data_IF_716075737611
#
_entry.id   IF_716075737611
#
_cell.length_a   1.000
_cell.length_b   1.000
_cell.length_c   1.000
_cell.angle_alpha   90.00
_cell.angle_beta   90.00
_cell.angle_gamma   90.00
#
_symmetry.space_group_name_H-M   'P 1'
#
loop_
_entity.id
_entity.type
_entity.pdbx_description
1 polymer ?
#
# COMPACT_ATOMS: atom_id res chain seq x y z
N UNK A 1 2.58 -12.77 6.70
CA UNK A 1 2.71 -11.62 7.05
C UNK A 1 3.75 -12.13 9.05
N UNK A 2 3.00 -13.17 9.47
CA UNK A 2 4.25 -13.08 10.65
C UNK A 2 5.62 -13.07 10.51
N UNK A 3 6.16 -13.88 9.60
CA UNK A 3 7.81 -13.64 9.53
C UNK A 3 8.15 -12.49 9.62
N UNK A 4 7.21 -11.38 8.97
CA UNK A 4 7.54 -10.30 8.73
C UNK A 4 7.52 -8.79 9.19
N UNK A 5 6.24 -9.39 10.33
CA UNK A 5 5.96 -8.26 11.31
C UNK A 5 7.09 -7.69 12.43
N UNK A 6 8.00 -8.80 12.85
CA UNK A 6 8.61 -8.73 13.86
C UNK A 6 9.67 -7.41 13.17
N UNK A 7 10.46 -7.67 12.01
CA UNK A 7 11.41 -6.58 10.80
C UNK A 7 10.42 -5.03 11.18
N UNK A 8 9.38 -5.26 10.86
CA UNK A 8 8.68 -4.31 10.77
C UNK A 8 8.95 -3.38 11.66
N UNK A 9 8.57 -3.89 12.83
CA UNK A 9 8.11 -3.60 14.12
C UNK A 9 9.14 -2.83 14.66
N UNK A 10 10.70 -3.60 14.24
CA UNK A 10 11.89 -3.20 14.83
C UNK A 10 11.85 -1.76 13.61
N UNK A 11 11.57 -1.26 13.08
CA UNK A 11 11.64 -0.63 11.81
C UNK A 11 10.62 0.55 11.83
N UNK A 12 9.92 0.54 13.25
CA UNK A 12 8.94 1.63 13.25
C UNK A 12 7.62 2.01 13.07
N UNK A 13 7.50 0.50 12.46
CA UNK A 13 5.93 0.21 11.65
C UNK A 13 4.39 -0.14 12.23
N UNK A 14 3.63 0.65 12.48
CA UNK A 14 2.66 0.00 13.02
C UNK A 14 2.09 -1.37 11.99
N UNK A 15 2.25 -2.43 12.40
CA UNK A 15 1.80 -3.54 11.49
C UNK A 15 0.44 -4.20 11.72
N UNK A 16 -0.79 -4.58 10.57
CA UNK A 16 -1.57 -5.33 11.17
C UNK A 16 -1.93 -6.70 11.22
N UNK A 17 -1.66 -7.01 12.72
CA UNK A 17 -1.11 -8.23 13.50
C UNK A 17 -2.39 -9.20 13.17
N UNK A 18 -3.74 -9.09 12.87
CA UNK A 18 -4.85 -9.28 12.70
C UNK A 18 -5.95 -8.86 11.78
N UNK A 19 -6.75 -9.62 11.53
CA UNK A 19 -8.31 -9.04 10.39
C UNK A 19 -9.45 -8.34 11.82
N UNK A 20 -8.75 -8.16 12.93
CA UNK A 20 -9.86 -7.67 14.01
C UNK A 20 -9.81 -6.28 13.81
N UNK A 21 -11.14 -5.62 13.96
CA UNK A 21 -11.09 -4.58 13.46
C UNK A 21 -10.27 -3.33 14.23
N UNK A 22 -9.55 -3.84 16.06
CA UNK A 22 -8.89 -3.25 16.56
C UNK A 22 -7.88 -3.01 16.12
N UNK A 23 -6.82 -4.29 15.37
CA UNK A 23 -5.70 -4.67 15.38
C UNK A 23 -5.77 -3.95 13.38
N UNK A 24 -6.75 -3.05 12.93
CA UNK A 24 -6.22 -2.65 11.73
C UNK A 24 -5.71 -1.16 11.75
N UNK A 25 -4.31 -0.84 10.55
CA UNK A 25 -3.84 0.11 10.40
C UNK A 25 -4.64 1.18 10.23
N UNK A 26 -5.26 2.13 10.41
CA UNK A 26 -6.51 3.36 9.92
C UNK A 26 -5.28 4.23 9.70
N UNK A 27 -5.16 4.22 8.03
CA UNK A 27 -4.41 5.98 7.63
C UNK A 27 -5.43 6.70 7.15
N UNK A 28 -5.43 8.04 7.67
CA UNK A 28 -6.45 9.40 7.43
C UNK A 28 -6.50 9.66 6.35
N UNK A 29 -8.03 10.05 5.66
CA UNK A 29 -8.07 10.86 4.42
C UNK A 29 -8.63 12.03 4.37
N UNK A 30 -9.87 12.12 4.98
CA UNK A 30 -10.54 13.39 5.82
C UNK A 30 -10.95 13.60 7.52
N UNK A 31 -10.69 14.61 7.64
CA UNK A 31 -10.72 15.02 9.30
C UNK A 31 -12.29 16.06 8.89
N UNK A 32 -12.98 15.46 9.17
CA UNK A 32 -14.23 16.43 9.73
C UNK A 32 -14.45 17.81 10.78
N UNK A 33 -15.40 17.94 11.66
CA UNK A 33 -15.57 19.15 12.86
C UNK A 33 -14.81 18.50 13.49
N UNK A 34 -13.95 19.43 13.98
CA UNK A 34 -13.08 19.63 15.25
C UNK A 34 -12.09 18.28 15.05
N UNK A 35 -11.16 18.05 13.85
CA UNK A 35 -10.41 17.36 13.35
C UNK A 35 -11.12 15.60 13.50
N UNK A 36 -12.12 15.52 13.80
CA UNK A 36 -12.41 13.96 14.26
C UNK A 36 -12.46 12.94 12.46
N UNK A 37 -11.82 12.20 12.81
CA UNK A 37 -11.23 11.35 11.56
C UNK A 37 -12.76 10.67 11.06
N UNK A 38 -13.01 11.65 9.63
CA UNK A 38 -14.16 10.67 8.82
C UNK A 38 -13.96 9.87 8.02
N UNK A 39 -12.76 9.71 7.21
CA UNK A 39 -12.60 8.66 6.61
C UNK A 39 -11.43 7.95 6.80
N UNK A 40 -10.99 7.16 6.35
CA UNK A 40 -10.09 6.58 6.45
C UNK A 40 -10.09 5.26 5.43
N UNK A 41 -8.45 4.87 5.39
CA UNK A 41 -8.32 3.39 4.71
C UNK A 41 -7.49 2.47 5.68
N UNK A 42 -7.28 1.12 5.72
CA UNK A 42 -7.24 0.32 6.41
C UNK A 42 -5.99 -0.03 5.38
N UNK A 43 -4.41 -0.11 6.14
CA UNK A 43 -3.68 -0.54 5.27
C UNK A 43 -2.54 -1.36 5.92
N UNK A 44 -1.95 -2.35 5.38
CA UNK A 44 -0.97 -3.79 6.62
C UNK A 44 0.14 -3.11 6.92
N UNK A 45 0.68 -1.89 6.34
CA UNK A 45 1.61 -1.71 7.86
C UNK A 45 1.41 0.11 7.05
N UNK A 46 2.07 0.78 8.32
CA UNK A 46 2.48 1.81 7.80
C UNK A 46 3.31 2.50 9.26
N UNK A 47 4.08 3.49 8.46
CA UNK A 47 5.56 4.34 9.74
C UNK A 47 5.29 5.65 9.34
N UNK A 48 5.06 6.50 10.38
CA UNK A 48 4.92 7.77 10.14
C UNK A 48 5.40 9.11 10.36
N UNK A 49 7.15 8.25 10.55
CA UNK A 49 8.71 9.11 9.99
C UNK A 49 8.74 9.33 9.03
N UNK A 50 8.82 7.61 8.02
CA UNK A 50 8.84 7.91 6.73
C UNK A 50 7.60 8.23 5.80
N UNK A 51 6.67 8.48 6.30
CA UNK A 51 5.47 8.33 5.47
C UNK A 51 5.11 7.63 4.44
N UNK A 52 5.50 6.14 5.03
CA UNK A 52 5.39 5.34 3.93
C UNK A 52 4.01 4.04 4.27
N UNK A 53 3.42 3.79 3.57
CA UNK A 53 2.32 2.26 3.40
C UNK A 53 3.20 1.70 2.58
N UNK A 54 2.83 0.10 3.67
CA UNK A 54 3.09 -1.31 2.63
C UNK A 54 1.25 -1.90 2.82
N UNK A 55 1.88 -2.41 1.47
CA UNK A 55 0.49 -3.35 0.83
C UNK A 55 1.42 -4.79 0.74
N UNK A 56 0.50 -5.83 1.09
CA UNK A 56 0.81 -7.15 1.09
C UNK A 56 -0.08 -8.13 0.28
N UNK A 57 0.29 -8.20 -1.09
CA UNK A 57 -0.74 -9.12 -2.14
C UNK A 57 -0.31 -10.31 -2.11
N UNK A 58 -1.05 -11.30 -1.21
CA UNK A 58 -1.01 -12.90 -1.02
C UNK A 58 -1.51 -13.58 -2.92
N UNK A 59 -1.91 -12.67 -3.50
CA UNK A 59 -2.55 -13.62 -4.87
C UNK A 59 -3.49 -12.90 -5.16
N UNK A 60 -4.42 -11.52 -4.94
CA UNK A 60 -5.18 -11.09 -5.36
C UNK A 60 -4.66 -9.50 -6.35
N UNK A 61 -3.69 -9.52 -6.44
CA UNK A 61 -3.12 -8.30 -6.75
C UNK A 61 -3.42 -8.20 -8.01
N UNK A 62 -2.89 -8.46 -9.29
CA UNK A 62 -4.06 -8.13 -10.61
C UNK A 62 -5.31 -8.62 -10.56
N UNK A 63 -6.01 -9.63 -10.26
CA UNK A 63 -7.09 -10.09 -10.32
C UNK A 63 -7.99 -8.66 -9.34
N UNK A 64 -9.05 -8.12 -10.48
CA UNK A 64 -9.30 -7.27 -9.72
C UNK A 64 -8.75 -5.73 -9.80
N UNK A 65 -7.97 -5.83 -10.10
CA UNK A 65 -7.10 -4.28 -10.55
C UNK A 65 -6.68 -4.05 -8.35
N UNK A 66 -6.54 -4.92 -7.91
CA UNK A 66 -6.28 -4.89 -6.22
C UNK A 66 -4.83 -3.29 -6.32
N UNK A 67 -4.10 -3.68 -6.80
CA UNK A 67 -3.25 -3.06 -6.82
C UNK A 67 -2.90 -1.58 -7.37
N UNK A 68 -4.41 -1.30 -7.79
CA UNK A 68 -4.72 0.16 -8.54
C UNK A 68 -5.46 0.70 -7.77
N UNK A 69 -6.57 -0.23 -6.99
CA UNK A 69 -7.13 0.31 -5.51
C UNK A 69 -6.01 0.95 -4.54
N UNK A 70 -4.66 0.03 -3.84
CA UNK A 70 -3.80 0.34 -3.02
C UNK A 70 -3.08 1.52 -3.77
N UNK A 71 -2.73 1.49 -5.08
CA UNK A 71 -2.44 2.98 -5.50
C UNK A 71 -3.19 4.14 -5.31
N UNK A 72 -4.50 4.15 -5.59
CA UNK A 72 -5.51 5.12 -5.32
C UNK A 72 -5.87 5.53 -4.05
N UNK A 73 -5.31 4.69 -2.67
CA UNK A 73 -5.83 4.88 -1.82
C UNK A 73 -4.80 5.48 -1.09
N UNK A 74 -3.01 4.79 -1.14
CA UNK A 74 -2.19 5.42 -0.84
C UNK A 74 -1.89 7.21 -1.33
N UNK A 75 -2.46 7.60 -2.86
CA UNK A 75 -2.48 8.78 -3.24
C UNK A 75 -3.20 9.90 -2.53
N UNK A 76 -4.24 9.37 -1.64
CA UNK A 76 -5.34 10.02 -0.57
C UNK A 76 -5.23 10.20 0.37
N UNK A 77 -4.47 9.33 1.09
CA UNK A 77 -4.13 9.14 2.40
C UNK A 77 -3.61 10.10 2.61
N UNK A 78 -3.50 10.46 4.23
CA UNK A 78 -2.68 12.09 4.59
C UNK A 78 -1.37 11.51 5.14
N UNK A 79 -1.13 12.48 5.35
CA UNK A 79 0.78 12.13 5.57
C UNK A 79 1.56 10.57 4.93
N UNK A 80 1.29 10.48 3.77
CA UNK A 80 1.57 9.49 2.69
C UNK A 80 2.40 9.53 2.08
N UNK A 81 3.72 9.47 1.55
CA UNK A 81 4.44 10.36 0.43
C UNK A 81 5.18 8.92 -0.35
N UNK A 82 4.93 8.06 0.36
CA UNK A 82 5.59 6.46 -0.18
C UNK A 82 4.86 5.01 -0.30
N UNK A 83 4.92 4.33 -1.21
CA UNK A 83 3.91 2.84 -1.55
C UNK A 83 4.97 2.09 -1.36
N UNK A 84 5.00 1.20 -0.79
CA UNK A 84 5.34 -0.09 -1.05
C UNK A 84 4.36 -1.45 -1.11
N UNK A 85 4.74 -2.04 -2.46
CA UNK A 85 3.32 -2.91 -2.82
C UNK A 85 4.42 -4.48 -2.72
N UNK A 86 4.52 -5.44 -2.15
CA UNK A 86 4.61 -6.65 -2.11
C UNK A 86 3.87 -7.73 -2.81
N UNK A 87 4.56 -8.02 -3.95
CA UNK A 87 3.78 -9.21 -4.66
C UNK A 87 4.03 -10.52 -5.37
N UNK A 88 3.53 -11.20 -5.68
CA UNK A 88 4.16 -12.56 -5.90
C UNK A 88 4.56 -12.91 -7.05
N UNK A 89 5.86 -12.98 -7.64
CA UNK A 89 6.40 -13.37 -8.82
C UNK A 89 5.57 -14.14 -9.68
N UNK A 90 4.86 -15.06 -9.40
CA UNK A 90 3.77 -15.56 -10.39
C UNK A 90 2.65 -16.33 -9.44
N UNK A 91 1.32 -15.59 -9.41
CA UNK A 91 0.01 -16.37 -9.05
C UNK A 91 -0.53 -17.07 -9.76
N UNK A 92 -0.81 -18.27 -10.06
CA UNK A 92 -1.32 -19.52 -10.92
C UNK A 92 -0.77 -19.43 -11.96
N UNK A 93 -1.14 -19.03 -13.24
CA UNK A 93 -0.36 -18.65 -14.11
C UNK A 93 -0.14 -17.39 -14.90
N UNK A 94 -0.38 -16.73 -13.56
CA UNK A 94 -0.23 -14.97 -13.93
C UNK A 94 1.22 -14.54 -13.64
N UNK A 95 1.80 -13.94 -14.49
CA UNK A 95 3.03 -13.01 -13.66
C UNK A 95 2.76 -11.99 -13.56
N UNK A 96 2.50 -11.79 -11.97
CA UNK A 96 1.89 -10.72 -11.15
C UNK A 96 2.53 -10.04 -11.21
N UNK A 97 4.02 -9.95 -10.88
CA UNK A 97 5.12 -8.81 -10.82
C UNK A 97 5.11 -7.98 -11.39
N UNK A 98 5.28 -8.90 -12.87
CA UNK A 98 5.39 -8.32 -14.13
C UNK A 98 4.55 -7.46 -14.69
N UNK A 99 3.25 -7.52 -14.60
CA UNK A 99 2.29 -7.00 -14.90
C UNK A 99 1.83 -5.80 -14.60
N UNK A 100 2.25 -5.98 -12.85
CA UNK A 100 2.33 -4.63 -12.22
C UNK A 100 3.25 -3.76 -12.66
N UNK A 101 4.48 -4.27 -12.54
CA UNK A 101 6.11 -3.29 -13.30
C UNK A 101 5.15 -2.80 -14.75
N UNK A 102 4.90 -3.76 -15.63
CA UNK A 102 4.74 -3.00 -16.79
C UNK A 102 3.37 -1.76 -16.95
N UNK A 103 2.48 -2.04 -15.63
CA UNK A 103 1.74 -1.10 -15.70
C UNK A 103 2.46 0.30 -15.25
N UNK A 104 3.29 0.04 -13.93
CA UNK A 104 3.37 1.39 -13.42
C UNK A 104 4.74 2.11 -14.27
N UNK A 105 5.30 1.45 -15.06
CA UNK A 105 6.61 1.44 -16.23
C UNK A 105 5.61 1.96 -17.59
N UNK A 106 4.79 1.86 -17.64
CA UNK A 106 3.37 2.81 -18.49
C UNK A 106 2.77 4.56 -18.02
N UNK A 107 2.53 4.15 -17.02
CA UNK A 107 2.08 5.28 -16.13
C UNK A 107 2.75 6.42 -16.30
N UNK A 108 4.25 5.90 -15.32
CA UNK A 108 5.32 7.15 -15.87
C UNK A 108 5.37 7.37 -16.86
N UNK A 109 5.70 6.62 -17.98
CA UNK A 109 6.09 6.78 -18.96
C UNK A 109 5.12 7.41 -20.26
N UNK A 110 3.76 7.71 -19.55
CA UNK A 110 2.81 8.66 -20.09
C UNK A 110 2.93 9.87 -20.09
N UNK A 111 3.83 10.09 -18.47
CA UNK A 111 3.37 11.20 -18.12
C UNK A 111 2.22 12.50 -17.65
N UNK A 112 0.77 11.59 -18.21
CA UNK A 112 -0.64 11.79 -17.84
C UNK A 112 -0.92 11.99 -16.94
N UNK A 113 -0.91 11.24 -15.91
CA UNK A 113 -0.88 11.49 -13.98
C UNK A 113 0.24 11.99 -13.77
N UNK A 114 -0.23 12.74 -12.54
CA UNK A 114 1.27 12.94 -11.68
C UNK A 114 0.01 12.42 -10.40
N UNK A 115 1.12 12.02 -9.83
CA UNK A 115 1.03 11.24 -8.40
C UNK A 115 0.88 11.92 -7.11
N UNK A 116 1.12 12.15 -6.31
CA UNK A 116 0.86 12.51 -4.51
C UNK A 116 1.25 11.72 -4.19
N UNK A 117 2.95 11.08 -4.71
CA UNK A 117 3.61 10.21 -3.70
C UNK A 117 5.22 10.63 -4.28
N UNK A 118 6.06 10.42 -3.28
CA UNK A 118 7.25 10.72 -3.68
C UNK A 118 8.36 9.36 -4.47
N UNK A 119 7.50 8.30 -4.09
CA UNK A 119 8.03 7.16 -4.74
C UNK A 119 7.09 5.88 -4.31
N UNK A 120 6.89 4.66 -5.62
CA UNK A 120 6.01 3.96 -5.53
C UNK A 120 7.68 2.33 -5.35
N UNK A 121 7.87 1.63 -4.36
CA UNK A 121 8.36 0.32 -4.37
C UNK A 121 7.35 -0.95 -4.97
N UNK A 122 7.87 -1.09 -5.31
CA UNK A 122 7.19 -2.96 -6.05
C UNK A 122 8.36 -4.02 -5.69
N UNK A 123 7.86 -4.97 -4.74
CA UNK A 123 8.85 -6.15 -4.10
C UNK A 123 8.59 -7.67 -4.86
N UNK A 124 8.84 -8.00 -5.60
CA UNK A 124 8.34 -9.74 -5.95
C UNK A 124 9.12 -10.57 -5.22
N UNK A 125 8.13 -11.13 -4.66
CA UNK A 125 8.52 -12.42 -3.78
C UNK A 125 8.10 -14.04 -4.74
#
# INVERSE_FOLDING_TARGET
MEKLTLNLLELNYRVEVSKRALDKIKVPVLFGLNGKLEKYFDADAYNEEFKTVIEVEAGRTVTNYQFLKDLFQACIMHEVDHLVIAVRKSYKKNQDFQTVITFFDTLYASGRLTLPLEGILIIGY
#
